data_IF_020722892845
#
_entry.id   IF_020722892845
#
_cell.length_a   1.000
_cell.length_b   1.000
_cell.length_c   1.000
_cell.angle_alpha   90.00
_cell.angle_beta   90.00
_cell.angle_gamma   90.00
#
_symmetry.space_group_name_H-M   'P 1'
#
loop_
_entity.id
_entity.type
_entity.pdbx_description
1 polymer ?
#
# COMPACT_ATOMS: atom_id res chain seq x y z
N UNK A 1 -2.33 -16.19 1.88
CA UNK A 1 -2.03 -14.76 1.32
C UNK A 1 -2.61 -13.74 2.13
N UNK A 2 -3.84 -13.36 1.86
CA UNK A 2 -4.49 -12.66 2.58
C UNK A 2 -4.29 -12.20 3.60
N UNK A 3 -4.81 -13.08 4.57
CA UNK A 3 -4.74 -13.35 5.82
C UNK A 3 -3.42 -12.60 6.35
N UNK A 4 -1.90 -13.43 5.86
CA UNK A 4 -0.96 -12.70 6.16
C UNK A 4 -1.24 -11.47 5.77
N UNK A 5 -1.31 -10.61 4.81
CA UNK A 5 -1.68 -9.62 4.65
C UNK A 5 -2.49 -8.42 5.23
N UNK A 6 -3.61 -9.25 5.79
CA UNK A 6 -4.26 -8.50 6.84
C UNK A 6 -3.70 -8.54 7.99
N UNK A 7 -3.15 -9.53 8.58
CA UNK A 7 -1.98 -9.46 9.94
C UNK A 7 -1.03 -8.26 9.80
N UNK A 8 -0.26 -7.97 8.40
CA UNK A 8 0.41 -7.27 8.52
C UNK A 8 0.55 -5.74 8.31
N UNK A 9 -1.06 -5.61 7.84
CA UNK A 9 -1.28 -4.12 7.83
C UNK A 9 -2.00 -3.64 8.83
N UNK A 10 -2.38 -4.83 9.96
CA UNK A 10 -3.06 -4.48 11.09
C UNK A 10 -2.50 -4.28 12.06
N UNK A 11 -1.10 -5.05 12.20
CA UNK A 11 -0.50 -5.01 13.31
C UNK A 11 0.64 -4.45 13.45
N UNK A 12 1.41 -3.95 11.86
CA UNK A 12 2.33 -3.12 11.40
C UNK A 12 1.98 -1.87 10.70
N UNK A 13 1.59 -1.98 9.70
CA UNK A 13 0.98 -0.92 8.55
C UNK A 13 0.14 0.64 9.30
N UNK A 14 -0.68 0.31 9.90
CA UNK A 14 -1.48 0.78 10.11
C UNK A 14 -1.45 1.58 11.84
N UNK A 15 -0.47 0.73 12.49
CA UNK A 15 0.03 1.32 13.87
C UNK A 15 1.01 2.20 13.59
N UNK A 16 1.81 2.00 12.56
CA UNK A 16 2.99 3.05 11.92
C UNK A 16 2.42 4.26 11.34
N UNK A 17 1.52 4.29 10.19
CA UNK A 17 0.92 4.87 8.95
C UNK A 17 -0.54 5.51 9.41
N UNK A 18 -1.48 5.06 10.37
CA UNK A 18 -2.69 5.98 10.37
C UNK A 18 -2.75 6.57 11.65
N UNK A 19 -2.01 7.39 11.59
CA UNK A 19 -1.87 8.50 12.74
C UNK A 19 -3.35 9.40 13.46
N UNK A 20 -3.31 9.74 14.41
CA UNK A 20 -4.58 11.21 14.70
C UNK A 20 -4.11 12.10 13.76
N UNK A 21 -5.25 12.50 13.08
CA UNK A 21 -4.98 14.20 12.57
C UNK A 21 -4.29 15.39 12.87
N UNK A 22 -3.25 15.78 12.51
CA UNK A 22 -2.30 16.69 13.20
C UNK A 22 -3.39 18.42 13.00
N UNK A 23 -2.82 19.24 14.19
CA UNK A 23 -3.91 20.22 14.33
C UNK A 23 -3.93 20.92 13.16
N UNK A 24 -2.68 20.78 12.13
CA UNK A 24 -2.84 21.39 10.88
C UNK A 24 -3.63 20.62 9.69
N UNK A 25 -4.97 21.15 9.54
CA UNK A 25 -5.95 20.35 9.25
C UNK A 25 -5.39 20.88 7.16
N UNK A 26 -4.94 21.15 6.77
CA UNK A 26 -4.44 21.78 5.19
C UNK A 26 -3.37 20.09 4.48
N UNK A 27 -2.87 19.34 5.53
CA UNK A 27 -2.54 18.19 4.65
C UNK A 27 -3.20 17.00 4.41
N UNK A 28 -3.01 16.38 3.55
CA UNK A 28 -3.74 15.02 3.20
C UNK A 28 -2.80 13.59 4.16
N UNK A 29 -3.13 13.00 4.89
CA UNK A 29 -3.20 12.09 6.16
C UNK A 29 -3.72 10.83 5.82
N UNK A 30 -3.14 9.94 6.18
CA UNK A 30 -3.27 8.29 5.62
C UNK A 30 -4.86 8.14 7.01
N UNK A 31 -6.02 7.86 6.51
CA UNK A 31 -7.41 7.37 7.24
C UNK A 31 -7.13 5.51 7.21
N UNK A 32 -6.64 5.00 6.92
CA UNK A 32 -6.86 3.30 5.84
C UNK A 32 -5.69 3.12 5.29
N UNK A 33 -5.35 1.92 5.51
CA UNK A 33 -4.84 0.96 4.56
C UNK A 33 -5.69 -0.05 4.61
N UNK A 34 -5.23 -0.92 3.12
CA UNK A 34 -5.81 -2.12 3.25
C UNK A 34 -5.41 -3.13 1.76
N UNK A 35 -5.60 -4.30 1.64
CA UNK A 35 -5.43 -5.09 0.79
C UNK A 35 -6.35 -5.42 -0.39
N UNK A 36 -6.37 -5.74 -1.66
CA UNK A 36 -7.17 -6.26 -2.68
C UNK A 36 -7.08 -6.62 -3.69
N UNK A 37 -7.85 -8.01 -4.33
CA UNK A 37 -7.19 -8.59 -5.37
C UNK A 37 -8.11 -7.65 -6.67
N UNK A 38 -7.63 -7.43 -7.70
CA UNK A 38 -7.88 -6.92 -8.75
C UNK A 38 -7.23 -7.35 -10.24
N UNK A 39 -7.93 -8.24 -10.68
CA UNK A 39 -7.78 -9.20 -11.62
C UNK A 39 -6.34 -9.79 -11.15
N UNK A 40 -5.29 -9.98 -11.86
CA UNK A 40 -4.42 -11.05 -11.79
C UNK A 40 -3.13 -10.23 -10.14
N UNK A 41 -3.67 -9.05 -10.04
CA UNK A 41 -2.71 -8.41 -9.09
C UNK A 41 -3.38 -8.50 -7.94
N UNK A 42 -2.42 -8.08 -6.86
CA UNK A 42 -2.63 -8.03 -5.15
C UNK A 42 -2.07 -6.81 -4.79
N UNK A 43 -3.41 -5.94 -4.73
CA UNK A 43 -2.72 -4.61 -4.25
C UNK A 43 -2.80 -3.99 -3.07
N UNK A 44 -1.72 -3.20 -2.37
CA UNK A 44 -1.66 -2.29 -1.23
C UNK A 44 -2.32 -0.91 -1.33
N UNK A 45 -2.85 -0.45 -0.81
CA UNK A 45 -3.93 0.38 -0.94
C UNK A 45 -3.96 1.30 0.96
N UNK A 46 -3.75 2.62 0.58
CA UNK A 46 -3.73 3.96 1.24
C UNK A 46 -4.99 4.35 1.03
N UNK A 47 -6.02 4.84 2.10
CA UNK A 47 -7.04 5.87 1.66
C UNK A 47 -6.36 6.86 2.58
N UNK A 48 -6.48 8.32 1.44
CA UNK A 48 -6.32 9.52 2.23
C UNK A 48 -7.39 10.71 2.53
N UNK A 49 -7.55 11.22 3.79
CA UNK A 49 -8.35 12.09 4.49
C UNK A 49 -7.53 13.23 3.09
N UNK A 50 -8.24 14.41 2.76
CA UNK A 50 -8.14 15.80 2.42
C UNK A 50 -8.64 16.90 2.37
N UNK A 51 -8.56 17.05 3.92
CA UNK A 51 -9.25 18.30 4.49
C UNK A 51 -8.96 19.49 4.32
N UNK A 52 -8.32 19.90 3.06
CA UNK A 52 -7.99 21.13 2.35
C UNK A 52 -9.51 22.01 1.51
N UNK A 53 -9.80 23.14 2.18
CA UNK A 53 -10.83 23.85 1.48
C UNK A 53 -10.96 23.77 -0.24
N UNK A 54 -9.66 23.29 -0.99
CA UNK A 54 -9.66 23.55 -2.24
C UNK A 54 -9.75 21.74 -2.79
N UNK A 55 -9.93 20.83 -2.17
CA UNK A 55 -9.50 19.61 -2.12
C UNK A 55 -10.83 19.18 -3.20
N UNK A 56 -10.74 18.71 -4.54
CA UNK A 56 -11.48 18.28 -5.11
C UNK A 56 -12.59 17.17 -4.53
N UNK A 57 -11.93 16.19 -3.59
CA UNK A 57 -12.58 15.50 -3.19
C UNK A 57 -12.22 15.23 -1.51
N UNK A 58 -13.14 15.18 -1.03
CA UNK A 58 -12.58 14.61 0.46
C UNK A 58 -11.57 13.32 0.94
N UNK A 59 -11.74 12.61 -0.19
CA UNK A 59 -10.76 11.31 0.57
C UNK A 59 -9.82 10.76 -1.41
N UNK A 60 -9.11 9.99 -1.53
CA UNK A 60 -8.51 9.62 -2.31
C UNK A 60 -7.83 8.18 -1.70
N UNK A 61 -8.00 7.11 -2.86
CA UNK A 61 -7.07 5.99 -2.87
C UNK A 61 -5.75 6.06 -3.26
N UNK A 62 -4.37 5.66 -2.75
CA UNK A 62 -3.13 6.23 -3.70
C UNK A 62 -2.31 3.98 -3.07
N UNK A 63 -2.22 3.73 -4.48
CA UNK A 63 -1.51 2.08 -4.59
C UNK A 63 -0.17 2.21 -4.25
N UNK A 64 0.56 1.91 -3.37
CA UNK A 64 2.08 1.64 -3.02
C UNK A 64 2.84 0.39 -3.26
N UNK A 65 1.95 -0.67 -3.08
CA UNK A 65 2.71 -2.03 -3.47
C UNK A 65 1.71 -2.98 -4.23
N UNK A 66 2.29 -3.39 -5.42
CA UNK A 66 1.26 -4.54 -6.04
C UNK A 66 2.40 -5.93 -5.98
N UNK A 67 1.57 -7.06 -5.92
CA UNK A 67 2.13 -8.15 -6.36
C UNK A 67 1.78 -8.92 -7.57
N UNK A 68 2.07 -9.84 -8.31
CA UNK A 68 1.41 -10.51 -9.09
C UNK A 68 2.29 -11.69 -9.23
N UNK A 69 0.99 -12.71 -9.47
CA UNK A 69 1.47 -14.36 -9.60
C UNK A 69 1.97 -14.38 -10.95
N UNK A 70 2.89 -15.33 -10.33
CA UNK A 70 4.51 -15.38 -11.61
C UNK A 70 3.87 -17.49 -11.84
N UNK A 71 3.14 -17.79 -11.19
CA UNK A 71 3.11 -19.04 -11.04
C UNK A 71 4.10 -19.73 -9.96
N UNK A 72 3.56 -20.95 -8.94
CA UNK A 72 4.15 -22.45 -8.17
C UNK A 72 4.55 -21.09 -6.58
N UNK A 73 3.71 -20.43 -6.62
CA UNK A 73 3.44 -19.86 -5.63
C UNK A 73 4.82 -18.75 -5.20
N UNK A 74 5.08 -17.94 -6.47
CA UNK A 74 5.91 -16.91 -6.77
C UNK A 74 5.27 -15.71 -6.99
N UNK A 75 5.76 -14.38 -6.85
CA UNK A 75 5.09 -13.67 -7.26
C UNK A 75 6.61 -12.22 -7.19
N UNK A 76 5.77 -11.53 -8.54
CA UNK A 76 6.14 -10.31 -8.86
C UNK A 76 5.83 -9.09 -8.10
N UNK A 77 7.04 -8.50 -7.18
CA UNK A 77 6.70 -7.21 -6.56
C UNK A 77 7.42 -5.79 -6.95
N UNK A 78 5.92 -4.73 -7.12
CA UNK A 78 5.82 -3.75 -7.75
C UNK A 78 5.41 -2.45 -7.15
N UNK A 79 6.32 -1.48 -6.91
CA UNK A 79 6.15 0.09 -6.48
C UNK A 79 5.35 1.04 -7.62
N UNK A 80 4.52 1.73 -6.98
CA UNK A 80 3.76 2.48 -7.70
C UNK A 80 4.70 3.98 -7.47
N UNK A 81 5.03 4.61 -8.80
CA UNK A 81 5.70 6.05 -8.57
C UNK A 81 4.80 7.36 -8.81
N UNK A 82 4.84 8.69 -8.44
CA UNK A 82 3.85 9.15 -8.53
C UNK A 82 3.57 9.89 -9.77
N UNK A 83 4.11 9.20 -10.77
CA UNK A 83 3.87 9.51 -12.36
C UNK A 83 2.83 8.16 -12.80
N UNK A 84 2.21 7.32 -11.74
CA UNK A 84 1.25 6.52 -11.93
C UNK A 84 2.09 5.05 -12.91
N UNK A 85 3.47 4.98 -12.76
CA UNK A 85 3.91 3.39 -13.21
C UNK A 85 3.99 2.80 -12.30
N UNK A 86 4.16 1.54 -12.68
CA UNK A 86 4.54 0.23 -12.10
C UNK A 86 6.23 0.15 -12.44
N UNK A 87 6.84 0.03 -11.06
CA UNK A 87 8.07 -0.30 -11.63
C UNK A 87 8.63 -1.76 -10.48
N UNK A 88 9.16 -3.12 -11.33
CA UNK A 88 8.98 -4.15 -10.33
C UNK A 88 10.52 -3.48 -10.21
N UNK A 89 10.44 -4.41 -8.51
CA UNK A 89 11.62 -4.26 -8.07
C UNK A 89 11.85 -5.85 -7.81
N UNK A 90 10.96 -6.49 -7.57
CA UNK A 90 11.86 -8.13 -7.44
C UNK A 90 10.63 -9.43 -8.43
N UNK A 91 11.25 -10.37 -8.63
CA UNK A 91 11.11 -11.25 -9.55
C UNK A 91 10.74 -12.69 -8.56
N UNK A 92 10.43 -13.47 -8.70
CA UNK A 92 10.29 -14.57 -8.01
C UNK A 92 9.89 -14.79 -6.46
N UNK A 93 9.76 -14.06 -5.80
CA UNK A 93 9.77 -13.75 -4.16
C UNK A 93 8.54 -14.61 -3.71
N UNK A 94 8.19 -15.37 -2.95
CA UNK A 94 7.49 -16.22 -1.93
C UNK A 94 6.55 -14.70 -1.51
N UNK A 95 5.22 -15.23 -1.00
CA UNK A 95 4.32 -14.41 -0.09
C UNK A 95 4.87 -13.43 1.19
N UNK A 96 5.85 -14.42 2.05
CA UNK A 96 6.30 -13.92 3.09
C UNK A 96 7.36 -12.55 2.78
N UNK A 97 8.42 -13.48 1.51
CA UNK A 97 9.39 -12.26 0.98
C UNK A 97 8.76 -11.12 0.63
N UNK A 98 7.38 -10.87 -0.05
CA UNK A 98 6.88 -9.69 -0.02
C UNK A 98 6.38 -9.23 0.71
N UNK A 99 5.94 -9.61 1.53
CA UNK A 99 5.42 -9.01 3.17
C UNK A 99 6.46 -8.45 3.78
N UNK A 100 7.60 -8.81 3.86
CA UNK A 100 9.08 -8.51 4.51
C UNK A 100 8.98 -7.07 3.73
N UNK A 101 9.36 -7.53 2.48
CA UNK A 101 9.75 -6.12 1.79
C UNK A 101 8.74 -4.67 1.79
N UNK A 102 7.63 -5.29 1.66
CA UNK A 102 6.48 -3.96 1.95
C UNK A 102 6.82 -3.34 3.29
N UNK A 103 7.06 -4.41 4.36
CA UNK A 103 7.25 -3.58 5.92
C UNK A 103 8.28 -2.55 5.82
N UNK A 104 9.45 -3.40 4.89
CA UNK A 104 10.66 -2.93 5.33
C UNK A 104 11.71 -1.87 4.39
N UNK A 105 11.48 -2.15 2.86
CA UNK A 105 11.79 -1.31 2.18
C UNK A 105 10.97 -0.10 1.94
N UNK A 106 11.74 0.91 1.70
CA UNK A 106 11.39 2.60 1.51
C UNK A 106 10.89 2.57 0.44
N UNK A 107 10.38 1.77 -0.99
CA UNK A 107 9.89 1.79 -1.78
C UNK A 107 8.33 1.92 -1.64
N UNK A 108 8.14 1.16 -0.60
CA UNK A 108 6.45 0.40 -0.23
C UNK A 108 6.08 1.37 1.00
N UNK A 109 6.43 2.72 0.61
CA UNK A 109 5.85 3.13 1.64
C UNK A 109 3.97 3.63 1.62
N UNK A 110 3.36 3.84 2.51
CA UNK A 110 2.03 4.07 2.23
C UNK A 110 1.75 5.44 2.08
#
# INVERSE_FOLDING_TARGET
MEKKAHELIENVLKPKHVLPPTNDKQFNYITDIKAKWNRNYFYFISTYACPGTNAISPTFESKFARMEHLGFGKFALSFMRHNEQWVRLHDGLSVDECLKSIQDDPWFMP
#
